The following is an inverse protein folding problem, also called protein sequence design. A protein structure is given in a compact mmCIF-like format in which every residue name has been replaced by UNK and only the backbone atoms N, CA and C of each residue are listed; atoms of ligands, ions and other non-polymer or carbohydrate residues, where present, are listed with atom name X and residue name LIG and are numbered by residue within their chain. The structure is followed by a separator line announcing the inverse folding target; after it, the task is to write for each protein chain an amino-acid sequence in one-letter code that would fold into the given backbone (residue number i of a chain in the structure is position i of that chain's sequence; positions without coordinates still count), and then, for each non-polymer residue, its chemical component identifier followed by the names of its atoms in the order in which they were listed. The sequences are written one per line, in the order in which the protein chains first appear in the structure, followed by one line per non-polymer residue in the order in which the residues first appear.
data_IF_725176905384
#
_entry.id   IF_725176905384
#
_cell.length_a   1.000
_cell.length_b   1.000
_cell.length_c   1.000
_cell.angle_alpha   90.00
_cell.angle_beta   90.00
_cell.angle_gamma   90.00
#
_symmetry.space_group_name_H-M   'P 1'
#
loop_
_entity.id
_entity.type
_entity.pdbx_description
1 polymer ?
#
# COMPACT_ATOMS: atom_id res chain seq x y z
N UNK A 1 -21.16 23.17 6.02
CA UNK A 1 -20.95 22.86 4.71
C UNK A 1 -19.79 23.12 4.44
N UNK A 2 -19.33 21.66 4.50
CA UNK A 2 -18.24 21.57 3.35
C UNK A 2 -18.07 21.23 2.00
N UNK A 3 -17.41 22.58 1.23
CA UNK A 3 -17.36 21.95 -0.57
C UNK A 3 -16.42 20.74 -0.42
N UNK A 4 -16.88 20.28 -1.30
CA UNK A 4 -16.44 19.00 -1.73
C UNK A 4 -15.88 19.83 -3.22
N UNK A 5 -14.41 20.27 -2.91
CA UNK A 5 -13.72 20.38 -4.45
C UNK A 5 -13.82 19.46 -5.63
N UNK A 6 -13.97 19.50 -6.57
CA UNK A 6 -14.08 18.18 -7.65
C UNK A 6 -12.98 18.17 -8.35
N UNK A 7 -12.67 16.72 -8.14
CA UNK A 7 -11.34 16.19 -8.82
C UNK A 7 -11.08 16.68 -9.91
N UNK A 8 -9.93 17.43 -10.15
CA UNK A 8 -9.00 17.55 -11.35
C UNK A 8 -9.59 17.01 -12.30
N UNK A 9 -8.87 16.51 -13.66
CA UNK A 9 -9.30 15.60 -14.70
C UNK A 9 -7.62 15.13 -14.36
N UNK A 10 -6.39 15.50 -13.92
CA UNK A 10 -4.72 15.01 -13.60
C UNK A 10 -5.40 13.73 -12.39
N UNK A 11 -6.45 14.32 -11.04
CA UNK A 11 -6.41 13.55 -9.94
C UNK A 11 -7.40 12.31 -10.18
N UNK A 12 -8.51 12.80 -11.30
CA UNK A 12 -9.03 11.77 -11.57
C UNK A 12 -8.51 10.06 -12.56
N UNK A 13 -7.60 10.79 -13.00
CA UNK A 13 -6.75 9.69 -13.38
C UNK A 13 -5.77 9.04 -12.91
N UNK A 14 -4.90 9.96 -12.04
CA UNK A 14 -3.83 9.68 -11.01
C UNK A 14 -4.66 8.31 -10.48
N UNK A 15 -5.89 8.79 -9.90
CA UNK A 15 -6.93 7.57 -8.93
C UNK A 15 -7.11 6.39 -9.66
N UNK A 16 -7.71 6.91 -10.40
CA UNK A 16 -8.06 5.47 -11.44
C UNK A 16 -6.88 4.36 -12.04
N UNK A 17 -5.78 5.15 -12.55
CA UNK A 17 -4.42 4.02 -12.82
C UNK A 17 -3.72 3.40 -11.10
N UNK A 18 -3.98 4.03 -10.52
CA UNK A 18 -3.57 3.85 -9.19
C UNK A 18 -4.76 2.45 -8.70
N UNK A 19 -5.83 2.72 -8.93
CA UNK A 19 -6.60 1.95 -8.66
C UNK A 19 -6.46 0.13 -9.59
N UNK A 20 -6.38 0.42 -10.58
CA UNK A 20 -6.10 -0.36 -11.84
C UNK A 20 -4.72 -1.25 -11.47
N UNK A 21 -3.79 -0.58 -10.83
CA UNK A 21 -2.40 -0.90 -10.49
C UNK A 21 -2.01 -1.67 -9.11
N UNK A 22 -3.08 -1.55 -8.37
CA UNK A 22 -3.25 -1.49 -6.86
C UNK A 22 -3.93 -2.61 -6.91
N UNK A 23 -5.22 -2.79 -7.50
CA UNK A 23 -6.11 -4.20 -7.80
C UNK A 23 -5.89 -5.41 -8.96
N UNK A 24 -4.33 -5.32 -9.81
CA UNK A 24 -3.67 -5.79 -10.34
C UNK A 24 -4.41 -5.54 -11.94
N UNK A 25 -5.07 -4.87 -11.92
CA UNK A 25 -6.31 -4.93 -13.28
C UNK A 25 -5.00 -4.27 -14.21
N UNK A 26 -4.00 -3.43 -13.81
CA UNK A 26 -3.04 -3.18 -14.77
C UNK A 26 -1.75 -4.43 -14.14
N UNK A 27 -1.73 -5.42 -14.70
CA UNK A 27 -0.56 -6.23 -13.79
C UNK A 27 1.14 -5.28 -13.97
N UNK A 28 1.91 -5.98 -13.09
CA UNK A 28 3.49 -5.87 -12.93
C UNK A 28 4.07 -5.81 -14.15
N UNK A 29 4.94 -4.68 -14.84
CA UNK A 29 5.60 -4.99 -16.06
C UNK A 29 4.68 -4.40 -16.94
N UNK A 30 3.47 -3.77 -17.30
CA UNK A 30 2.45 -4.03 -18.17
C UNK A 30 3.17 -2.41 -18.52
N UNK A 31 3.26 -2.66 -20.33
CA UNK A 31 3.52 -1.01 -20.80
C UNK A 31 2.55 -0.02 -20.35
N UNK A 32 2.52 0.74 -20.02
CA UNK A 32 2.04 2.20 -20.01
C UNK A 32 2.33 3.47 -21.20
N UNK A 33 1.44 3.19 -22.03
CA UNK A 33 1.38 4.47 -23.23
C UNK A 33 0.12 5.66 -23.12
N UNK A 34 1.29 6.29 -23.19
CA UNK A 34 0.19 7.69 -23.03
C UNK A 34 -1.22 8.19 -23.85
N UNK A 35 -0.78 7.48 -25.09
CA UNK A 35 -1.47 7.93 -26.21
C UNK A 35 -3.18 6.76 -25.69
N UNK A 36 -2.61 5.46 -25.65
CA UNK A 36 -3.23 4.37 -25.42
C UNK A 36 -4.42 4.86 -24.08
N UNK A 37 -3.99 5.36 -23.08
CA UNK A 37 -4.10 5.59 -21.90
C UNK A 37 -5.43 6.78 -22.04
N UNK A 38 -5.19 7.93 -22.91
CA UNK A 38 -5.50 8.97 -23.35
C UNK A 38 -6.88 8.46 -24.63
N UNK A 39 -6.79 7.84 -24.96
CA UNK A 39 -8.09 7.22 -25.73
C UNK A 39 -8.90 6.71 -24.94
N UNK A 40 -8.47 5.32 -24.26
CA UNK A 40 -9.49 4.80 -23.13
C UNK A 40 -10.24 5.66 -22.29
N UNK A 41 -9.52 6.66 -21.94
CA UNK A 41 -10.26 7.70 -20.85
C UNK A 41 -10.75 8.79 -21.60
N UNK A 42 -11.19 9.10 -22.84
CA UNK A 42 -11.39 9.79 -23.21
C UNK A 42 -10.78 11.60 -23.11
N UNK A 43 -9.45 11.68 -23.22
CA UNK A 43 -8.61 12.80 -22.29
C UNK A 43 -7.62 13.09 -23.26
N UNK A 44 -6.86 14.63 -23.23
CA UNK A 44 -5.39 14.89 -23.50
C UNK A 44 -4.65 13.94 -22.97
N UNK A 45 -3.78 14.44 -24.38
CA UNK A 45 -2.20 13.20 -23.49
C UNK A 45 -1.42 13.71 -22.47
N UNK A 46 -1.70 15.68 -21.91
CA UNK A 46 -0.98 16.43 -21.13
C UNK A 46 -1.24 15.95 -19.73
N UNK A 47 -3.13 15.48 -19.50
CA UNK A 47 -3.02 15.29 -17.94
C UNK A 47 -2.45 13.78 -17.90
N UNK A 48 -2.83 12.95 -18.55
CA UNK A 48 -1.90 11.60 -18.68
C UNK A 48 -0.65 11.32 -18.38
N UNK A 49 0.17 12.36 -19.10
CA UNK A 49 1.54 12.65 -18.54
C UNK A 49 1.79 12.85 -17.62
N UNK A 50 1.35 14.33 -17.06
CA UNK A 50 1.41 14.53 -15.64
C UNK A 50 1.04 13.61 -14.68
N UNK A 51 -0.57 12.90 -14.47
CA UNK A 51 -0.74 11.54 -13.85
C UNK A 51 0.47 10.84 -13.86
N UNK A 52 1.08 10.22 -14.69
CA UNK A 52 2.16 9.27 -15.28
C UNK A 52 2.91 9.31 -14.54
N UNK A 53 3.76 10.65 -14.46
CA UNK A 53 4.65 11.45 -13.93
C UNK A 53 4.78 11.12 -12.10
N UNK A 54 3.14 11.61 -11.58
CA UNK A 54 3.15 11.49 -10.04
C UNK A 54 3.41 10.15 -9.79
N UNK A 55 2.54 8.94 -10.52
CA UNK A 55 2.66 7.85 -10.29
C UNK A 55 4.02 7.24 -10.26
N UNK A 56 4.77 7.27 -11.35
CA UNK A 56 6.16 7.09 -11.24
C UNK A 56 6.85 7.68 -9.93
N UNK A 57 6.61 8.88 -9.50
CA UNK A 57 7.38 9.94 -7.81
C UNK A 57 6.91 8.88 -6.68
N UNK A 58 5.16 8.03 -7.37
CA UNK A 58 4.89 7.51 -5.88
C UNK A 58 5.49 6.01 -6.27
N UNK A 59 6.26 5.62 -7.07
CA UNK A 59 7.29 4.42 -7.15
C UNK A 59 6.32 3.24 -7.66
N UNK A 60 4.52 3.45 -8.53
CA UNK A 60 4.03 2.77 -9.05
C UNK A 60 4.06 2.05 -10.60
N UNK A 61 4.56 3.55 -11.32
CA UNK A 61 5.77 3.01 -12.43
C UNK A 61 6.46 3.35 -12.70
N UNK A 62 7.52 2.62 -13.41
CA UNK A 62 9.12 3.23 -13.74
C UNK A 62 9.21 3.35 -14.86
N UNK A 63 10.11 4.26 -15.08
CA UNK A 63 9.80 5.39 -16.55
C UNK A 63 11.61 5.11 -16.98
N UNK A 64 11.94 4.38 -17.84
CA UNK A 64 13.15 3.42 -18.21
C UNK A 64 14.04 5.12 -18.91
N UNK A 65 14.96 4.80 -19.21
CA UNK A 65 15.81 6.06 -19.71
C UNK A 65 15.74 6.13 -21.28
N UNK A 66 14.96 5.39 -22.03
CA UNK A 66 14.45 5.54 -23.25
C UNK A 66 12.97 5.73 -23.42
N UNK A 67 12.57 6.15 -21.82
CA UNK A 67 10.76 7.05 -21.78
C UNK A 67 10.11 5.87 -21.70
N UNK A 68 10.40 4.51 -21.70
CA UNK A 68 9.21 3.54 -21.96
C UNK A 68 8.77 3.26 -20.49
N UNK A 69 7.46 3.47 -20.52
CA UNK A 69 7.19 3.33 -18.82
C UNK A 69 6.17 2.17 -18.64
N UNK A 70 6.19 1.61 -17.65
CA UNK A 70 5.80 0.17 -17.19
C UNK A 70 5.18 0.51 -15.91
N UNK A 71 4.28 -0.45 -15.59
CA UNK A 71 4.14 -0.83 -13.98
C UNK A 71 5.36 -1.47 -13.48
N UNK A 72 5.76 -0.83 -11.89
CA UNK A 72 6.55 -1.27 -11.41
C UNK A 72 6.45 -2.97 -11.10
N UNK A 73 7.69 -3.62 -11.35
CA UNK A 73 7.60 -4.98 -10.80
C UNK A 73 7.83 -5.50 -8.88
N UNK A 74 7.28 -5.78 -8.05
CA UNK A 74 7.44 -6.43 -6.74
C UNK A 74 7.94 -7.04 -6.59
N UNK A 75 9.73 -7.21 -6.41
CA UNK A 75 10.32 -7.93 -6.10
C UNK A 75 10.55 -8.04 -4.51
N UNK A 76 10.97 -9.53 -4.17
CA UNK A 76 11.76 -9.59 -2.49
C UNK A 76 11.89 -8.26 -2.07
N UNK A 77 12.97 -8.19 -2.38
CA UNK A 77 14.32 -7.11 -1.99
C UNK A 77 12.99 -5.67 -2.11
N UNK A 78 12.68 -5.30 -3.02
CA UNK A 78 11.46 -4.33 -2.70
C UNK A 78 10.27 -4.44 -2.03
N UNK A 79 9.97 -5.41 -1.80
CA UNK A 79 8.72 -5.32 -0.84
C UNK A 79 9.70 -5.23 0.57
N UNK A 80 10.23 -5.98 1.30
CA UNK A 80 11.32 -6.03 2.62
C UNK A 80 11.57 -4.91 2.80
N UNK A 81 12.13 -4.06 1.72
CA UNK A 81 12.48 -2.61 1.90
C UNK A 81 11.32 -1.63 2.14
N UNK A 82 10.25 -2.06 1.51
CA UNK A 82 9.04 -0.84 1.88
C UNK A 82 8.45 -1.19 2.90
N UNK A 83 8.33 -2.57 3.30
CA UNK A 83 7.99 -2.90 4.76
C UNK A 83 8.92 -2.13 5.85
N UNK A 84 10.02 -2.04 5.95
CA UNK A 84 10.91 -1.69 6.72
C UNK A 84 10.70 -0.11 7.03
N UNK A 85 10.61 0.50 5.61
CA UNK A 85 9.99 1.98 5.45
C UNK A 85 8.93 2.12 6.32
N UNK A 86 7.86 1.74 5.73
CA UNK A 86 6.78 1.72 6.36
C UNK A 86 6.24 1.46 7.49
N UNK A 87 6.75 0.30 8.25
CA UNK A 87 6.98 -0.08 9.43
C UNK A 87 7.70 0.81 11.01
N UNK A 88 9.00 1.84 9.84
CA UNK A 88 9.47 2.51 11.12
C UNK A 88 8.55 3.96 10.93
N UNK A 89 8.10 4.11 9.82
CA UNK A 89 7.07 5.52 9.65
C UNK A 89 5.94 5.45 10.76
N UNK A 90 5.06 4.08 10.36
CA UNK A 90 4.26 3.76 11.05
C UNK A 90 4.31 3.85 12.70
N UNK A 91 5.06 3.13 13.02
CA UNK A 91 5.33 2.58 14.65
C UNK A 91 5.81 4.16 14.92
N UNK A 92 6.97 5.12 14.33
CA UNK A 92 7.05 6.05 15.01
C UNK A 92 5.67 7.17 15.28
N UNK A 93 4.83 7.04 14.68
CA UNK A 93 3.58 7.62 14.09
C UNK A 93 2.23 7.00 15.24
N UNK A 94 2.55 6.09 15.55
CA UNK A 94 1.60 5.40 16.53
C UNK A 94 1.98 5.32 18.32
N UNK A 95 3.69 5.31 18.37
CA UNK A 95 4.60 5.83 19.49
C UNK A 95 3.79 7.45 19.67
N UNK A 96 4.19 8.32 19.20
CA UNK A 96 3.90 9.69 19.24
C UNK A 96 2.75 9.82 19.00
N UNK A 97 1.41 9.25 18.80
CA UNK A 97 0.14 9.36 18.49
C UNK A 97 -0.80 9.01 19.86
N UNK A 98 -0.19 7.57 20.28
CA UNK A 98 -1.08 6.73 21.27
C UNK A 98 -1.54 7.28 22.60
N UNK A 99 -1.00 8.55 23.20
CA UNK A 99 -1.11 9.36 24.66
C UNK A 99 -2.15 10.39 23.92
N UNK A 100 -2.50 10.76 22.60
CA UNK A 100 -3.53 11.89 22.29
C UNK A 100 -4.88 11.10 21.72
N UNK A 101 -4.82 9.60 21.60
CA UNK A 101 -6.14 8.44 21.48
C UNK A 101 -7.09 9.20 22.41
N UNK A 102 -8.40 9.89 21.55
CA UNK A 102 -9.27 9.52 22.60
C UNK A 102 -10.70 8.58 22.41
N UNK A 103 -11.80 8.14 22.94
CA UNK A 103 -12.92 7.20 22.60
C UNK A 103 -13.37 7.93 21.08
N UNK A 104 -13.37 8.68 20.57
CA UNK A 104 -13.98 8.54 18.96
C UNK A 104 -13.09 8.08 18.31
N UNK A 105 -11.28 8.37 18.51
CA UNK A 105 -10.41 7.53 18.19
C UNK A 105 -10.53 5.96 17.66
N UNK A 106 -10.91 5.98 19.13
CA UNK A 106 -11.48 3.92 19.24
C UNK A 106 -12.58 3.73 18.66
N UNK A 107 -13.79 4.55 18.71
CA UNK A 107 -14.77 3.85 17.63
C UNK A 107 -14.34 4.07 16.37
N UNK A 108 -14.08 4.42 15.66
CA UNK A 108 -13.67 5.00 14.32
C UNK A 108 -12.67 3.70 14.45
N UNK A 109 -11.60 3.35 14.79
CA UNK A 109 -10.88 2.02 15.29
C UNK A 109 -11.75 0.81 14.95
N UNK A 110 -13.04 1.12 16.02
CA UNK A 110 -13.77 -0.20 15.69
C UNK A 110 -14.53 -0.18 14.45
N UNK A 111 -14.47 0.68 13.84
CA UNK A 111 -15.39 0.76 12.71
C UNK A 111 -14.65 0.09 11.44
N UNK A 112 -13.56 0.91 11.62
CA UNK A 112 -12.70 0.61 10.33
C UNK A 112 -12.08 -1.45 10.60
N UNK A 113 -11.94 -1.16 12.02
CA UNK A 113 -11.51 -2.64 11.91
C UNK A 113 -12.62 -3.68 11.66
N UNK A 114 -14.29 -3.75 11.66
CA UNK A 114 -15.03 -4.04 11.18
C UNK A 114 -15.34 -4.10 10.00
N UNK A 115 -14.94 -2.98 9.19
CA UNK A 115 -14.82 -3.09 7.68
C UNK A 115 -13.72 -3.76 6.86
N UNK A 116 -12.96 -3.70 7.47
CA UNK A 116 -11.42 -4.85 7.30
C UNK A 116 -11.95 -6.20 7.43
N UNK A 117 -12.94 -6.47 8.53
CA UNK A 117 -13.21 -8.02 8.43
C UNK A 117 -14.08 -8.35 7.42
N UNK A 118 -14.97 -6.91 6.86
CA UNK A 118 -16.12 -7.48 6.05
C UNK A 118 -15.22 -7.76 4.94
N UNK A 119 -14.30 -6.62 4.31
CA UNK A 119 -13.83 -6.88 3.22
C UNK A 119 -13.25 -8.18 2.89
N UNK A 120 -12.61 -8.94 4.06
CA UNK A 120 -11.63 -10.54 4.24
C UNK A 120 -12.69 -11.20 3.47
N UNK A 121 -14.15 -11.55 4.37
CA UNK A 121 -15.22 -12.57 4.26
C UNK A 121 -15.73 -12.29 2.96
N UNK A 122 -15.83 -10.82 2.32
CA UNK A 122 -15.99 -11.13 0.51
C UNK A 122 -15.33 -11.36 -0.40
N UNK A 123 -14.07 -11.54 0.20
CA UNK A 123 -12.77 -11.49 -0.94
C UNK A 123 -12.11 -10.30 -1.50
N UNK A 124 -12.73 -9.13 -0.46
CA UNK A 124 -12.63 -8.14 -1.17
C UNK A 124 -11.52 -7.33 -0.72
N UNK A 125 -10.01 -7.92 -1.06
CA UNK A 125 -8.94 -7.38 -0.47
C UNK A 125 -8.28 -6.15 -1.04
N UNK A 126 -9.22 -5.31 -2.27
CA UNK A 126 -8.91 -3.71 -1.95
C UNK A 126 -9.92 -3.43 -0.85
N UNK A 127 -10.98 -3.47 -0.58
CA UNK A 127 -11.66 -2.77 0.74
C UNK A 127 -11.28 -3.02 1.88
N UNK A 128 -10.27 -4.46 2.03
CA UNK A 128 -10.21 -4.63 3.59
C UNK A 128 -8.35 -3.93 3.28
N UNK A 129 -7.57 -3.46 2.02
CA UNK A 129 -6.69 -2.86 2.25
C UNK A 129 -6.34 -1.47 2.71
N UNK A 130 -7.63 -0.83 2.21
CA UNK A 130 -8.30 0.57 2.50
C UNK A 130 -8.98 0.55 3.80
N UNK A 131 -9.60 -0.48 4.45
CA UNK A 131 -10.02 -0.25 6.09
C UNK A 131 -8.57 -0.18 6.75
N UNK A 132 -7.63 -1.01 6.65
CA UNK A 132 -6.58 -1.34 7.34
C UNK A 132 -5.57 -0.50 7.33
N UNK A 133 -5.36 0.34 6.10
CA UNK A 133 -4.85 1.44 6.15
C UNK A 133 -5.60 2.65 6.82
N UNK A 134 -6.78 2.96 6.95
CA UNK A 134 -7.91 4.23 7.53
C UNK A 134 -7.32 3.76 9.27
N UNK A 135 -7.53 2.41 9.88
CA UNK A 135 -7.00 2.00 10.94
C UNK A 135 -5.99 2.51 11.95
N UNK A 136 -4.33 2.02 10.78
CA UNK A 136 -3.55 2.66 10.74
C UNK A 136 -3.23 3.98 11.12
N UNK A 137 -3.75 4.98 9.96
CA UNK A 137 -4.00 6.14 9.99
C UNK A 137 -4.24 6.75 11.09
N UNK A 138 -5.31 6.28 11.16
CA UNK A 138 -5.73 7.14 13.04
C UNK A 138 -4.75 7.24 13.97
N UNK A 139 -4.19 6.30 14.46
CA UNK A 139 -2.93 6.20 15.13
C UNK A 139 -2.16 7.15 14.60
N UNK A 140 -1.44 7.09 13.39
CA UNK A 140 -0.26 8.12 13.29
C UNK A 140 -1.07 9.35 13.02
N UNK A 141 -2.30 9.95 13.02
CA UNK A 141 -2.62 11.16 12.94
C UNK A 141 -3.25 11.99 13.99
N UNK A 142 -2.99 11.18 15.06
CA UNK A 142 -2.89 11.57 16.66
C UNK A 142 -1.54 12.35 17.12
N UNK A 143 -0.79 11.51 16.00
CA UNK A 143 0.66 12.48 16.70
C UNK A 143 0.83 13.68 16.26
N UNK A 144 -0.33 14.30 15.06
CA UNK A 144 -0.28 15.78 15.19
C UNK A 144 1.12 16.32 14.14
N UNK A 145 1.78 15.16 14.02
CA UNK A 145 2.98 15.68 12.78
C UNK A 145 2.45 15.47 11.52
N UNK A 146 2.77 17.05 10.82
CA UNK A 146 2.02 16.70 9.51
C UNK A 146 3.68 16.18 8.30
N UNK A 147 4.65 16.24 8.61
CA UNK A 147 5.05 15.95 8.24
C UNK A 147 6.13 14.50 7.95
N UNK A 148 5.51 13.66 9.23
CA UNK A 148 5.49 12.14 8.84
C UNK A 148 4.50 11.72 8.00
N UNK A 149 3.03 11.84 8.71
CA UNK A 149 2.04 12.16 7.31
C UNK A 149 2.33 11.83 5.79
N UNK A 150 3.01 13.18 5.61
CA UNK A 150 2.90 13.49 4.49
C UNK A 150 3.79 11.96 3.40
N UNK A 151 5.26 12.32 4.84
CA UNK A 151 5.64 10.76 4.07
C UNK A 151 5.36 9.49 4.35
N UNK A 152 4.46 9.17 5.15
CA UNK A 152 3.67 7.54 5.22
C UNK A 152 2.60 8.09 3.79
N UNK A 153 2.37 9.02 3.33
CA UNK A 153 0.86 9.14 2.05
C UNK A 153 2.03 8.87 1.15
N UNK A 154 3.28 9.12 1.26
CA UNK A 154 4.04 8.43 -0.07
C UNK A 154 4.48 7.30 -0.50
N UNK A 155 4.00 6.47 0.44
CA UNK A 155 4.63 5.09 0.59
C UNK A 155 3.49 4.19 0.89
N UNK A 156 2.43 4.83 1.03
CA UNK A 156 0.73 4.07 1.40
C UNK A 156 0.39 3.53 -0.01
N UNK A 157 0.32 3.58 -0.75
CA UNK A 157 0.00 3.36 -2.17
C UNK A 157 0.81 2.08 -2.46
N UNK A 158 2.18 2.17 -2.23
CA UNK A 158 3.33 0.82 -3.16
C UNK A 158 3.00 -0.49 -1.35
N UNK A 159 2.72 -0.02 -0.66
CA UNK A 159 2.04 -0.68 0.75
C UNK A 159 0.85 -1.36 0.56
N UNK A 160 0.00 -0.89 -0.20
CA UNK A 160 -1.55 -1.17 -0.55
C UNK A 160 -1.47 -2.01 -1.91
N UNK A 161 -0.73 -2.23 -2.37
CA UNK A 161 -0.14 -2.86 -3.64
C UNK A 161 0.38 -4.05 -3.39
N UNK A 162 1.81 -4.02 -2.31
CA UNK A 162 1.80 -5.28 -1.93
C UNK A 162 1.08 -6.16 -1.31
N UNK A 163 -0.44 -5.81 -0.75
CA UNK A 163 -0.91 -6.33 0.32
C UNK A 163 -1.86 -7.09 -0.78
N UNK A 164 -2.45 -6.43 -1.88
CA UNK A 164 -3.37 -6.56 -3.20
C UNK A 164 -2.65 -7.78 -3.79
N UNK A 165 -1.27 -8.32 -4.01
CA UNK A 165 -0.69 -8.72 -4.13
C UNK A 165 -0.26 -10.38 -3.78
N UNK A 166 -0.15 -9.92 -2.68
CA UNK A 166 0.18 -11.10 -1.68
C UNK A 166 -1.44 -11.42 -1.22
N UNK A 167 -2.03 -11.69 -1.86
CA UNK A 167 -3.52 -12.27 -1.45
C UNK A 167 -3.78 -13.34 -0.54
N UNK A 168 -2.79 -13.65 -0.53
CA UNK A 168 -2.49 -15.22 0.91
C UNK A 168 -3.42 -14.71 1.83
N UNK A 169 -4.16 -15.59 2.41
CA UNK A 169 -5.26 -15.63 3.84
C UNK A 169 -4.21 -15.72 4.97
N UNK A 170 -2.86 -16.06 5.00
CA UNK A 170 -2.16 -16.46 5.77
C UNK A 170 -1.31 -14.74 6.42
N UNK A 171 -1.32 -14.03 5.37
CA UNK A 171 -0.60 -12.48 5.76
C UNK A 171 -1.89 -11.67 5.73
N UNK A 172 -3.34 -11.50 5.70
CA UNK A 172 -4.18 -10.99 6.02
C UNK A 172 -4.37 -11.51 7.21
N UNK A 173 -4.36 -12.84 7.49
CA UNK A 173 -4.35 -12.97 9.25
C UNK A 173 -3.78 -12.29 10.10
N UNK A 174 -2.58 -12.13 9.85
CA UNK A 174 -1.14 -11.24 10.85
C UNK A 174 -1.83 -9.65 11.03
N UNK A 175 -2.30 -9.18 10.03
CA UNK A 175 -3.16 -8.17 10.49
C UNK A 175 -4.35 -7.85 10.98
N UNK A 176 -4.79 -8.60 11.02
CA UNK A 176 -6.58 -9.04 11.73
C UNK A 176 -6.09 -9.28 12.98
N UNK A 177 -5.43 -10.02 13.42
CA UNK A 177 -4.92 -10.48 14.97
C UNK A 177 -4.41 -9.57 15.69
N UNK A 178 -3.03 -8.92 14.93
CA UNK A 178 -2.49 -7.34 15.44
C UNK A 178 -3.38 -6.47 15.30
N UNK A 179 -4.58 -5.80 14.38
CA UNK A 179 -5.04 -5.18 14.55
C UNK A 179 -6.48 -5.10 16.10
N UNK A 180 -6.77 -6.16 15.85
CA UNK A 180 -7.46 -6.80 17.20
C UNK A 180 -7.18 -6.70 18.55
N UNK A 181 -5.90 -7.13 18.59
CA UNK A 181 -5.09 -7.10 19.43
C UNK A 181 -4.74 -5.79 20.39
N UNK A 182 -4.16 -4.65 19.28
CA UNK A 182 -3.78 -3.56 19.66
C UNK A 182 -5.25 -2.47 19.92
N UNK A 183 -6.33 -2.36 19.57
CA UNK A 183 -7.55 -2.34 19.43
C UNK A 183 -8.10 -2.79 21.31
N UNK A 184 -7.56 -3.72 21.37
CA UNK A 184 -7.73 -4.26 22.67
C UNK A 184 -7.05 -3.91 24.06
N UNK A 185 -5.89 -3.80 23.44
CA UNK A 185 -4.96 -3.11 24.21
C UNK A 185 -5.44 -1.85 24.63
N UNK A 186 -5.57 -1.04 24.04
CA UNK A 186 -5.91 0.54 23.88
C UNK A 186 -7.04 0.43 24.98
N UNK A 187 -8.25 -0.18 24.29
CA UNK A 187 -9.36 0.18 25.34
C UNK A 187 -9.08 -0.25 26.64
N UNK A 188 -8.27 -1.28 26.94
CA UNK A 188 -8.04 -1.14 28.69
C UNK A 188 -6.81 -0.58 29.00
N UNK A 189 -6.69 0.82 28.19
CA UNK A 189 -5.68 1.70 28.48
C UNK A 189 -4.47 1.36 28.34
N UNK A 190 -3.80 0.37 28.13
CA UNK A 190 -2.20 -0.69 27.97
C UNK A 190 -2.10 -0.23 26.59
N UNK A 191 -1.50 1.56 26.96
CA UNK A 191 -1.40 2.32 25.62
C UNK A 191 0.67 1.65 25.04
N UNK A 192 1.47 1.44 26.33
CA UNK A 192 2.29 0.48 26.09
C UNK A 192 3.01 -0.45 25.25
N UNK A 193 1.61 -1.25 25.51
CA UNK A 193 1.39 -3.10 25.27
C UNK A 193 1.00 -2.43 23.44
N UNK A 194 -0.14 -1.93 23.14
CA UNK A 194 -0.26 -1.34 21.88
C UNK A 194 0.45 -0.92 21.03
N UNK A 195 1.46 -0.50 21.29
CA UNK A 195 2.71 0.08 20.82
C UNK A 195 3.55 -0.64 20.59
N UNK A 196 3.64 -1.63 20.89
CA UNK A 196 4.55 -2.89 20.95
C UNK A 196 4.07 -4.10 20.30
N UNK A 197 2.78 -4.37 20.52
CA UNK A 197 1.65 -4.77 19.55
C UNK A 197 1.75 -4.47 17.75
N UNK A 198 1.33 -3.17 17.87
CA UNK A 198 1.61 -2.45 17.12
C UNK A 198 2.65 -3.20 15.85
N UNK A 199 3.80 -2.77 16.69
CA UNK A 199 4.94 -2.81 15.95
C UNK A 199 5.47 -4.58 15.38
N UNK A 200 5.09 -5.83 16.47
CA UNK A 200 5.11 -6.75 16.11
C UNK A 200 4.32 -7.02 14.63
N UNK A 201 2.95 -6.43 14.61
CA UNK A 201 2.43 -6.66 13.04
C UNK A 201 3.69 -6.79 11.77
N UNK A 202 4.47 -5.44 12.10
CA UNK A 202 5.39 -5.47 10.68
C UNK A 202 6.64 -6.11 10.76
N UNK A 203 6.81 -6.71 11.58
CA UNK A 203 7.81 -7.85 11.91
C UNK A 203 7.49 -9.04 11.83
N UNK A 204 6.05 -9.67 12.19
CA UNK A 204 5.89 -10.82 11.83
C UNK A 204 5.07 -10.80 10.50
N UNK A 205 4.84 -9.68 9.90
CA UNK A 205 4.53 -9.48 7.82
C UNK A 205 5.93 -9.84 7.26
N UNK A 206 6.92 -8.84 7.28
CA UNK A 206 7.95 -9.05 7.06
C UNK A 206 8.80 -10.46 7.16
N UNK A 207 8.78 -11.19 8.40
CA UNK A 207 9.02 -12.46 7.90
C UNK A 207 8.48 -13.26 7.16
N UNK A 208 7.27 -13.49 6.96
CA UNK A 208 6.16 -14.16 6.79
C UNK A 208 6.43 -13.82 4.45
N UNK A 209 6.13 -12.41 4.28
CA UNK A 209 6.52 -11.81 2.63
C UNK A 209 8.15 -12.80 2.69
N UNK A 210 9.29 -12.52 3.89
CA UNK A 210 10.02 -13.10 3.27
C UNK A 210 10.20 -14.69 2.81
N UNK A 211 9.42 -15.23 3.79
CA UNK A 211 9.66 -16.49 3.49
C UNK A 211 8.56 -16.92 2.25
N UNK A 212 7.05 -16.18 1.16
CA UNK A 212 6.60 -16.73 0.72
C UNK A 212 7.19 -16.25 -0.64
N UNK A 213 8.12 -14.85 -0.54
CA UNK A 213 8.70 -14.09 -1.99
C UNK A 213 10.30 -15.07 -2.23
N UNK A 214 10.11 -16.36 -1.98
CA UNK A 214 11.51 -16.92 -2.66
C UNK A 214 11.50 -16.54 -3.76
N UNK A 215 12.51 -15.85 -4.04
CA UNK A 215 13.12 -15.29 -5.39
C UNK A 215 13.63 -16.64 -6.62
N UNK A 216 13.09 -16.27 -7.69
CA UNK A 216 13.38 -17.76 -8.59
C UNK A 216 14.98 -17.31 -8.72
N UNK A 217 15.42 -18.54 -8.88
CA UNK A 217 17.09 -19.20 -8.86
C UNK A 217 17.75 -18.51 -9.62
N UNK A 218 18.13 -17.08 -9.80
CA UNK A 218 19.07 -16.66 -11.18
C UNK A 218 19.97 -18.03 -11.83
N UNK A 219 19.09 -19.23 -12.07
CA UNK A 219 19.55 -20.12 -13.15
C UNK A 219 19.29 -19.23 -14.68
N UNK A 220 21.04 -18.97 -15.10
CA UNK A 220 20.41 -18.60 -16.65
C UNK A 220 19.53 -19.84 -17.16
N UNK A 221 18.83 -19.77 -17.98
CA UNK A 221 18.10 -20.80 -18.53
C UNK A 221 19.22 -21.40 -19.52
N UNK A 222 18.94 -22.90 -19.40
CA UNK A 222 20.40 -23.50 -20.06
C UNK A 222 20.21 -23.33 -21.33
N UNK A 223 21.26 -22.41 -21.64
CA UNK A 223 21.69 -22.65 -23.65
C UNK A 223 20.99 -22.95 -24.68
N UNK A 224 20.55 -21.73 -25.32
CA UNK A 224 20.46 -21.71 -26.29
C UNK A 224 21.60 -21.64 -27.29
N UNK A 225 21.49 -23.31 -27.47
CA UNK A 225 22.85 -23.57 -27.92
C UNK A 225 23.14 -22.89 -29.45
N UNK A 226 23.70 -22.78 -30.12
CA UNK A 226 24.40 -22.15 -31.52
C UNK A 226 23.98 -22.57 -32.69
N UNK A 227 23.24 -22.26 -33.20
CA UNK A 227 23.43 -23.13 -34.64
C UNK A 227 24.30 -22.86 -35.43
N UNK A 228 25.49 -23.30 -35.73
CA UNK A 228 26.53 -22.82 -36.42
C UNK A 228 25.48 -23.16 -38.11
N UNK A 229 26.31 -22.01 -38.96
CA UNK A 229 26.31 -21.23 -40.77
C UNK A 229 25.06 -20.72 -40.88
#
# INVERSE_FOLDING_TARGET
MSYAVPLTRREAIVRQLRDEIVTGALPPGTLVKDAEVAARLGVSITPVREAIAQLAAEGLIDIAPNRTRRVTHVTQKNALELIDVMGVLACAGVEWGVDNLTETHLERMRERLGDFVAGLERGDVTAAAAAGADFSTIMIMASGNRELQTHVDLVVARTSRLLALTADSELWQVWLDGYRETLALLERGDRPGAVERYRGIYQEYRARVQALLVEPSTEPLPGTLGSPR
#
